data_IF_361426077478
#
_entry.id   IF_361426077478
#
_cell.length_a   1.000
_cell.length_b   1.000
_cell.length_c   1.000
_cell.angle_alpha   90.00
_cell.angle_beta   90.00
_cell.angle_gamma   90.00
#
_symmetry.space_group_name_H-M   'P 1'
#
loop_
_entity.id
_entity.type
_entity.pdbx_description
1 polymer ?
#
# COMPACT_ATOMS: atom_id res chain seq x y z
N UNK A 1 32.13 3.00 -7.22
CA UNK A 1 30.63 2.24 -7.78
C UNK A 1 30.07 2.33 -6.13
N UNK A 2 29.12 3.67 -6.08
CA UNK A 2 28.07 3.63 -5.45
C UNK A 2 27.09 2.83 -5.15
N UNK A 3 26.82 1.78 -4.59
CA UNK A 3 25.50 0.90 -4.59
C UNK A 3 24.86 1.14 -3.28
N UNK A 4 23.57 1.38 -3.31
CA UNK A 4 22.82 1.41 -1.93
C UNK A 4 21.52 0.44 -1.86
N UNK A 5 21.90 -0.35 -0.92
CA UNK A 5 20.70 -1.33 -0.64
C UNK A 5 19.21 -0.13 -0.57
N UNK A 6 18.43 -0.65 -1.15
CA UNK A 6 17.01 0.14 -0.97
C UNK A 6 16.01 -0.88 -0.17
N UNK A 7 15.01 -0.19 0.76
CA UNK A 7 13.49 -1.06 0.39
C UNK A 7 12.43 -1.09 -0.56
N UNK A 8 13.21 -0.50 -1.60
CA UNK A 8 12.06 -0.63 -2.75
C UNK A 8 12.18 -2.63 -2.83
N UNK A 9 10.75 -3.12 -3.37
CA UNK A 9 10.81 -4.24 -4.05
C UNK A 9 10.46 -4.55 -5.14
N UNK A 10 11.07 -5.83 -5.49
CA UNK A 10 11.03 -5.93 -7.12
C UNK A 10 9.69 -6.35 -7.82
N UNK A 11 9.12 -6.11 -8.22
CA UNK A 11 7.73 -6.43 -9.15
C UNK A 11 7.97 -7.97 -9.46
N UNK A 12 9.17 -8.92 -9.75
CA UNK A 12 9.07 -10.23 -10.04
C UNK A 12 8.96 -10.73 -8.94
N UNK A 13 10.35 -10.67 -7.74
CA UNK A 13 10.55 -11.72 -6.98
C UNK A 13 10.58 -10.83 -5.15
N UNK A 14 10.16 -10.00 -5.25
CA UNK A 14 9.73 -9.25 -3.87
C UNK A 14 10.75 -9.48 -3.25
N UNK A 15 11.99 -9.16 -3.73
CA UNK A 15 13.57 -9.17 -3.06
C UNK A 15 13.76 -7.64 -2.86
N UNK A 16 14.37 -7.03 -2.07
CA UNK A 16 15.00 -5.65 -2.03
C UNK A 16 16.38 -5.26 -2.86
N UNK A 17 15.92 -3.88 -3.96
CA UNK A 17 16.10 -3.83 -4.96
C UNK A 17 17.55 -2.98 -4.40
N UNK A 18 18.57 -2.98 -5.19
CA UNK A 18 20.15 -1.67 -5.16
C UNK A 18 19.82 -0.82 -5.90
N UNK A 19 20.23 0.25 -5.12
CA UNK A 19 20.25 1.64 -6.10
C UNK A 19 21.42 1.63 -6.43
N UNK A 20 22.17 2.02 -7.52
CA UNK A 20 23.38 2.05 -8.54
C UNK A 20 23.20 3.16 -9.37
N UNK A 21 24.48 3.74 -9.51
CA UNK A 21 25.04 4.90 -10.14
C UNK A 21 24.64 6.35 -9.47
N UNK A 22 24.89 6.99 -9.69
CA UNK A 22 25.20 8.39 -9.31
C UNK A 22 24.34 9.64 -10.03
N UNK A 23 24.02 10.48 -9.61
CA UNK A 23 23.01 11.97 -10.11
C UNK A 23 21.39 11.06 -10.68
N UNK A 24 21.27 11.67 -12.11
CA UNK A 24 20.46 11.57 -12.40
C UNK A 24 20.20 10.16 -13.17
N UNK A 25 21.14 9.54 -13.23
CA UNK A 25 21.17 8.34 -14.16
C UNK A 25 20.93 6.89 -13.06
N UNK A 26 20.15 7.33 -11.86
CA UNK A 26 19.93 6.35 -11.18
C UNK A 26 19.11 4.65 -11.33
N UNK A 27 19.55 3.65 -10.96
CA UNK A 27 18.78 2.32 -11.94
C UNK A 27 18.86 1.55 -10.33
N UNK A 28 17.67 0.79 -10.21
CA UNK A 28 17.19 -0.28 -9.54
C UNK A 28 17.74 -1.13 -9.95
N UNK A 29 18.52 -2.42 -9.27
CA UNK A 29 19.04 -3.51 -9.76
C UNK A 29 18.38 -4.48 -8.64
N UNK A 30 17.80 -5.56 -9.10
CA UNK A 30 17.67 -6.65 -8.27
C UNK A 30 18.69 -7.98 -8.35
N UNK A 31 18.73 -8.94 -7.74
CA UNK A 31 19.45 -10.09 -8.23
C UNK A 31 18.93 -11.35 -8.89
N UNK A 32 17.49 -10.92 -9.37
CA UNK A 32 17.09 -11.59 -10.01
C UNK A 32 16.91 -10.95 -11.76
N UNK A 33 17.63 -10.04 -12.17
CA UNK A 33 18.33 -9.75 -13.02
C UNK A 33 17.34 -8.39 -13.57
N UNK A 34 16.41 -8.45 -12.61
CA UNK A 34 15.26 -6.94 -12.96
C UNK A 34 16.05 -5.89 -13.07
N UNK A 35 15.80 -5.17 -13.96
CA UNK A 35 16.34 -3.40 -13.60
C UNK A 35 15.41 -2.43 -14.10
N UNK A 36 15.39 -1.02 -13.39
CA UNK A 36 14.63 0.25 -13.66
C UNK A 36 15.07 1.48 -13.64
N UNK A 37 14.75 2.19 -14.42
CA UNK A 37 15.44 3.63 -14.26
C UNK A 37 14.74 3.96 -13.03
N UNK A 38 15.44 4.71 -12.13
CA UNK A 38 14.62 5.57 -10.65
C UNK A 38 12.97 6.32 -11.21
N UNK A 39 13.50 7.32 -12.51
CA UNK A 39 11.77 7.83 -12.57
C UNK A 39 10.81 6.87 -12.84
N UNK A 40 11.01 5.23 -13.78
CA UNK A 40 10.16 4.62 -13.51
C UNK A 40 9.45 4.45 -12.59
N UNK A 41 10.49 3.66 -11.79
CA UNK A 41 9.86 3.42 -10.55
C UNK A 41 9.32 4.25 -9.48
N UNK A 42 9.49 5.59 -9.66
CA UNK A 42 8.70 6.92 -9.30
C UNK A 42 7.12 6.71 -9.75
N UNK A 43 7.24 6.54 -11.02
CA UNK A 43 5.81 7.18 -11.81
C UNK A 43 5.37 5.56 -11.44
N UNK A 44 5.59 4.24 -11.48
CA UNK A 44 5.07 2.73 -10.91
C UNK A 44 4.51 3.07 -8.97
N UNK A 45 5.20 3.55 -8.87
CA UNK A 45 4.95 4.23 -7.13
C UNK A 45 4.13 4.48 -6.83
N UNK A 46 3.89 5.68 -7.44
CA UNK A 46 2.49 6.91 -7.63
C UNK A 46 1.55 6.01 -8.15
N UNK A 47 1.80 5.45 -9.11
CA UNK A 47 0.19 4.97 -9.85
C UNK A 47 -0.48 3.88 -9.11
N UNK A 48 0.93 3.29 -7.96
CA UNK A 48 0.62 2.28 -7.08
C UNK A 48 -0.59 3.06 -6.04
N UNK A 49 -0.47 3.93 -5.63
CA UNK A 49 -0.63 4.47 -4.13
C UNK A 49 -2.50 4.85 -4.66
N UNK A 50 -2.93 4.96 -5.58
CA UNK A 50 -4.03 5.27 -5.76
C UNK A 50 -5.32 4.55 -5.59
N UNK A 51 -4.51 2.71 -5.55
CA UNK A 51 -5.67 2.12 -4.66
C UNK A 51 -5.53 2.08 -3.24
N UNK A 52 -6.68 2.23 -2.76
CA UNK A 52 -6.67 2.13 -1.47
C UNK A 52 -6.27 0.89 -0.90
N UNK A 53 -5.67 0.48 -0.23
CA UNK A 53 -4.79 -0.57 0.75
C UNK A 53 -5.88 -1.08 1.24
N UNK A 54 -5.93 -2.88 1.68
CA UNK A 54 -7.28 -3.49 2.49
C UNK A 54 -7.16 -2.73 4.00
N UNK A 55 -5.50 -2.17 4.68
CA UNK A 55 -5.49 -1.80 5.80
C UNK A 55 -6.05 -0.57 5.69
N UNK A 56 -5.89 0.71 5.20
CA UNK A 56 -6.90 1.75 4.78
C UNK A 56 -8.46 1.30 5.02
N UNK A 57 -8.56 0.71 4.00
CA UNK A 57 -9.89 0.23 3.90
C UNK A 57 -10.23 -0.73 5.85
N UNK A 58 -9.44 -1.15 5.88
CA UNK A 58 -9.93 -1.94 7.58
C UNK A 58 -9.75 -0.57 8.74
N UNK A 59 -9.03 0.53 8.28
CA UNK A 59 -9.13 1.24 9.52
C UNK A 59 -10.10 2.21 9.10
N UNK A 60 -10.92 2.43 7.97
CA UNK A 60 -11.75 3.13 7.63
C UNK A 60 -13.02 2.32 8.11
N UNK A 61 -13.15 1.00 8.13
CA UNK A 61 -14.11 0.24 8.81
C UNK A 61 -14.00 0.19 9.83
N UNK A 62 -13.14 0.51 10.66
CA UNK A 62 -12.82 0.18 12.32
C UNK A 62 -13.10 1.92 12.67
N UNK A 63 -12.76 2.78 12.67
CA UNK A 63 -13.58 4.12 12.11
C UNK A 63 -15.13 3.88 12.42
N UNK A 64 -15.34 3.79 11.31
CA UNK A 64 -16.67 3.80 11.10
C UNK A 64 -17.70 2.97 12.64
N UNK A 65 -16.97 1.88 12.32
CA UNK A 65 -17.22 0.78 13.89
C UNK A 65 -17.39 1.55 15.25
N UNK A 66 -15.94 2.45 15.19
CA UNK A 66 -15.73 3.29 16.61
C UNK A 66 -16.59 4.47 16.82
N UNK A 67 -16.88 5.08 15.65
CA UNK A 67 -17.70 6.19 15.78
C UNK A 67 -19.54 5.62 15.90
N UNK A 68 -19.92 4.72 15.50
CA UNK A 68 -21.42 3.81 15.84
C UNK A 68 -21.32 3.71 17.20
N UNK A 69 -20.00 3.63 18.18
CA UNK A 69 -20.50 3.46 19.60
C UNK A 69 -21.08 5.16 19.93
N UNK A 70 -20.86 6.28 18.85
CA UNK A 70 -21.32 7.22 19.90
C UNK A 70 -22.39 7.77 19.06
N UNK A 71 -22.85 7.40 17.80
CA UNK A 71 -24.41 7.74 17.70
C UNK A 71 -24.85 7.52 16.35
N UNK A 72 -24.80 6.07 16.01
CA UNK A 72 -25.88 5.25 14.96
C UNK A 72 -26.71 4.60 15.37
N UNK A 73 -27.78 4.70 15.23
CA UNK A 73 -29.53 4.38 15.34
C UNK A 73 -29.85 2.74 15.74
N UNK A 74 -29.80 3.46 17.44
CA UNK A 74 -30.33 2.17 18.11
C UNK A 74 -31.41 1.72 17.69
N UNK A 75 -32.21 2.77 17.12
CA UNK A 75 -33.42 2.23 16.96
C UNK A 75 -33.32 1.28 15.39
N UNK A 76 -32.55 1.33 14.89
CA UNK A 76 -32.76 0.70 13.22
C UNK A 76 -32.01 -0.89 13.65
N UNK A 77 -31.24 -1.22 14.39
CA UNK A 77 -30.40 -1.83 15.02
C UNK A 77 -30.89 -2.89 15.98
N UNK A 78 -31.72 -2.26 16.76
CA UNK A 78 -33.03 -2.79 17.58
C UNK A 78 -33.89 -3.54 16.68
N UNK A 79 -34.79 -2.91 15.47
CA UNK A 79 -35.69 -3.33 15.07
C UNK A 79 -35.14 -4.92 14.15
N UNK A 80 -33.85 -4.27 13.73
CA UNK A 80 -33.09 -5.88 12.86
C UNK A 80 -32.99 -6.71 13.95
N UNK A 81 -31.97 -6.87 14.85
CA UNK A 81 -31.95 -7.41 15.89
C UNK A 81 -33.02 -8.57 16.46
N UNK A 82 -34.62 -7.79 16.36
CA UNK A 82 -35.90 -8.58 16.37
C UNK A 82 -36.48 -8.92 15.34
N UNK A 83 -35.88 -8.57 14.18
CA UNK A 83 -36.04 -9.71 13.06
C UNK A 83 -35.30 -11.12 13.28
N UNK A 84 -35.46 -12.03 14.04
CA UNK A 84 -34.68 -13.33 13.63
C UNK A 84 -35.67 -14.23 11.79
N UNK A 85 -35.23 -14.39 10.87
CA UNK A 85 -35.53 -15.41 10.23
C UNK A 85 -35.36 -16.66 10.38
#
# INVERSE_FOLDING_TARGET
NISQISNARCPNCHKKLELKGEGEGRIFVCACGYREKLSAFMKRKENEKTSISSREAAKYLSKLNKKSDENINTALADALKKLKL
#
